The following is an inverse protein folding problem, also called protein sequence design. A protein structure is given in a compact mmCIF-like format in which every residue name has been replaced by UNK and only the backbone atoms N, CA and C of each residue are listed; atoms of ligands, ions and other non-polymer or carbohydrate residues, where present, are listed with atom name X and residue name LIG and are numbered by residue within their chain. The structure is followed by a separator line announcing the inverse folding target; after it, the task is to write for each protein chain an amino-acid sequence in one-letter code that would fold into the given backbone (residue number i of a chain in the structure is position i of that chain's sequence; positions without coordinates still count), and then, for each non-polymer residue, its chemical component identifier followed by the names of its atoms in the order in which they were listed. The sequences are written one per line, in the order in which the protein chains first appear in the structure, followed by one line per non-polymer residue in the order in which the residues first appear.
data_IF_274780536321
#
_entry.id   IF_274780536321
#
_cell.length_a   1.000
_cell.length_b   1.000
_cell.length_c   1.000
_cell.angle_alpha   90.00
_cell.angle_beta   90.00
_cell.angle_gamma   90.00
#
_symmetry.space_group_name_H-M   'P 1'
#
loop_
_entity.id
_entity.type
_entity.pdbx_description
1 polymer ?
#
# COMPACT_ATOMS: atom_id res chain seq x y z
N UNK A 1 7.89 -33.48 -62.64
CA UNK A 1 7.54 -32.59 -61.41
C UNK A 1 8.48 -33.46 -60.01
N UNK A 2 9.57 -32.28 -59.55
CA UNK A 2 10.62 -32.82 -58.47
C UNK A 2 9.00 -32.52 -57.53
N UNK A 3 8.98 -33.38 -56.42
CA UNK A 3 8.50 -33.08 -55.08
C UNK A 3 9.67 -32.57 -53.90
N UNK A 4 8.91 -31.17 -53.36
CA UNK A 4 9.91 -30.64 -52.72
C UNK A 4 10.47 -31.31 -51.41
N UNK A 5 11.84 -31.58 -51.08
CA UNK A 5 12.02 -32.62 -49.73
C UNK A 5 11.57 -31.56 -48.54
N UNK A 6 11.31 -31.97 -47.62
CA UNK A 6 10.81 -31.93 -46.36
C UNK A 6 11.86 -32.18 -45.34
N UNK A 7 12.59 -30.87 -44.88
CA UNK A 7 13.56 -30.59 -44.03
C UNK A 7 13.12 -31.35 -42.90
N UNK A 8 13.84 -32.89 -42.73
CA UNK A 8 13.29 -32.69 -41.01
C UNK A 8 14.32 -31.96 -40.15
N UNK A 9 13.65 -31.38 -39.16
CA UNK A 9 13.82 -30.55 -38.55
C UNK A 9 15.02 -31.53 -37.28
N UNK A 10 16.50 -31.21 -36.99
CA UNK A 10 17.29 -31.35 -36.42
C UNK A 10 16.68 -31.48 -34.47
N UNK A 11 17.20 -33.09 -33.62
CA UNK A 11 16.65 -32.70 -33.00
C UNK A 11 17.16 -31.68 -31.98
N UNK A 12 16.18 -31.48 -30.97
CA UNK A 12 16.99 -30.38 -30.13
C UNK A 12 17.91 -30.99 -29.22
N UNK A 13 19.31 -30.23 -28.64
CA UNK A 13 20.00 -31.44 -27.57
C UNK A 13 19.11 -31.26 -26.37
N UNK A 14 19.59 -32.33 -25.47
CA UNK A 14 18.06 -32.45 -24.08
C UNK A 14 18.66 -31.43 -23.83
N UNK A 15 17.85 -30.54 -22.54
CA UNK A 15 18.00 -29.63 -21.64
C UNK A 15 19.43 -29.92 -20.65
N UNK A 16 20.14 -28.99 -20.04
CA UNK A 16 20.83 -29.77 -18.99
C UNK A 16 19.92 -30.02 -17.92
N UNK A 17 20.41 -31.31 -17.25
CA UNK A 17 19.53 -31.96 -15.68
C UNK A 17 20.43 -31.36 -14.92
N UNK A 18 19.33 -30.47 -13.69
CA UNK A 18 19.88 -29.88 -12.71
C UNK A 18 21.07 -31.06 -11.80
N UNK A 19 21.70 -30.39 -11.41
CA UNK A 19 22.87 -31.34 -10.81
C UNK A 19 22.60 -31.76 -9.21
N UNK A 20 22.54 -32.86 -8.75
CA UNK A 20 22.37 -33.72 -7.56
C UNK A 20 23.07 -32.72 -7.12
N UNK A 21 22.61 -31.95 -5.51
CA UNK A 21 22.77 -31.87 -4.64
C UNK A 21 23.82 -32.63 -3.75
N UNK A 22 25.04 -32.29 -2.78
CA UNK A 22 26.09 -32.71 -2.72
C UNK A 22 25.23 -33.76 -1.48
N UNK A 23 25.89 -34.67 -1.36
CA UNK A 23 25.46 -35.50 0.00
C UNK A 23 25.73 -35.08 1.57
N UNK A 24 24.23 -34.52 1.93
CA UNK A 24 24.69 -33.91 3.37
C UNK A 24 25.27 -35.29 4.06
N UNK A 25 26.28 -34.78 4.58
CA UNK A 25 27.03 -35.38 5.72
C UNK A 25 26.57 -35.44 7.18
N UNK A 26 25.45 -36.06 7.58
CA UNK A 26 25.08 -36.40 8.78
C UNK A 26 25.98 -36.74 9.81
N UNK A 27 26.83 -35.64 10.68
CA UNK A 27 26.91 -35.62 11.55
C UNK A 27 26.10 -35.93 12.97
N UNK A 28 26.16 -37.14 12.92
CA UNK A 28 25.30 -37.66 14.19
C UNK A 28 26.12 -37.14 15.65
N UNK A 29 25.81 -36.24 16.05
CA UNK A 29 26.28 -35.67 17.73
C UNK A 29 24.86 -35.54 18.50
N UNK A 30 24.46 -36.98 18.76
CA UNK A 30 23.74 -37.04 19.98
C UNK A 30 24.68 -36.30 21.62
N UNK A 31 23.64 -35.42 21.30
CA UNK A 31 23.99 -34.79 23.10
C UNK A 31 22.70 -34.57 23.61
N UNK A 32 22.53 -35.28 24.63
CA UNK A 32 21.32 -35.39 25.37
C UNK A 32 20.97 -34.24 25.69
N UNK A 33 19.47 -34.14 25.84
CA UNK A 33 18.04 -33.10 25.83
C UNK A 33 17.85 -32.76 27.54
N UNK A 34 18.33 -31.50 27.42
CA UNK A 34 17.62 -30.84 28.70
C UNK A 34 16.72 -29.46 27.60
N UNK A 35 15.53 -29.73 28.36
CA UNK A 35 13.84 -29.01 27.84
C UNK A 35 14.67 -27.69 28.27
N UNK A 36 14.53 -26.98 26.85
CA UNK A 36 14.74 -25.56 26.93
C UNK A 36 13.51 -25.17 26.49
N UNK A 37 13.06 -24.72 27.33
CA UNK A 37 11.35 -23.72 26.75
C UNK A 37 11.83 -22.92 26.01
N UNK A 38 11.26 -22.90 24.64
CA UNK A 38 11.23 -22.79 23.26
C UNK A 38 10.63 -20.73 23.48
N UNK A 39 11.86 -19.91 23.63
CA UNK A 39 11.37 -18.70 23.03
C UNK A 39 11.68 -19.38 21.84
N UNK A 40 10.74 -18.61 21.51
CA UNK A 40 10.74 -18.34 19.91
C UNK A 40 11.72 -16.91 19.85
N UNK A 41 12.76 -16.94 18.81
CA UNK A 41 13.53 -15.51 18.89
C UNK A 41 12.19 -15.04 17.92
N UNK A 42 11.96 -13.98 18.25
CA UNK A 42 11.31 -13.07 17.75
C UNK A 42 12.03 -12.74 16.77
N UNK A 43 11.17 -12.67 15.08
CA UNK A 43 11.69 -12.20 14.04
C UNK A 43 12.97 -10.63 14.29
N UNK A 44 14.37 -10.72 13.86
CA UNK A 44 14.92 -9.59 14.60
C UNK A 44 14.78 -8.70 13.02
N UNK A 45 14.20 -7.65 13.21
CA UNK A 45 13.57 -6.50 12.46
C UNK A 45 15.35 -6.36 11.69
N UNK A 46 15.34 -6.20 10.45
CA UNK A 46 16.70 -5.49 9.46
C UNK A 46 17.67 -4.63 10.48
N UNK A 47 18.55 -4.65 11.20
CA UNK A 47 19.04 -3.80 11.76
C UNK A 47 19.55 -2.75 10.61
N UNK A 48 19.01 -1.59 10.95
CA UNK A 48 19.34 -0.12 10.10
C UNK A 48 20.58 0.43 10.51
N UNK A 49 21.48 -0.19 9.76
CA UNK A 49 22.87 0.63 10.14
C UNK A 49 23.03 1.76 9.95
N UNK A 50 22.74 2.86 10.95
CA UNK A 50 23.43 4.17 10.90
C UNK A 50 22.65 4.68 12.19
N UNK A 51 22.69 5.60 12.39
CA UNK A 51 22.42 6.24 13.79
C UNK A 51 20.75 6.27 13.86
N UNK A 52 20.30 5.81 14.73
CA UNK A 52 18.32 5.66 14.83
C UNK A 52 17.96 6.97 14.49
N UNK A 53 17.64 7.08 13.22
CA UNK A 53 16.21 8.47 12.74
C UNK A 53 15.24 8.58 13.93
N UNK A 54 15.29 9.78 14.93
CA UNK A 54 14.89 10.06 16.08
C UNK A 54 14.05 11.48 14.84
N UNK A 55 13.02 11.19 14.64
CA UNK A 55 11.96 12.51 13.71
C UNK A 55 12.02 13.44 14.67
N UNK A 56 12.28 14.61 14.29
CA UNK A 56 12.82 15.73 15.31
C UNK A 56 11.14 16.54 15.21
N UNK A 57 10.80 17.05 15.87
CA UNK A 57 9.06 17.58 16.39
C UNK A 57 8.88 18.83 15.55
N UNK A 58 7.94 18.13 14.06
CA UNK A 58 6.90 18.53 13.38
C UNK A 58 7.35 17.79 12.04
N UNK A 59 8.17 16.63 12.25
CA UNK A 59 8.43 15.93 11.17
C UNK A 59 7.24 15.01 11.05
N UNK A 60 6.33 14.55 9.82
CA UNK A 60 4.97 13.56 9.40
C UNK A 60 5.99 12.32 9.98
N UNK A 61 5.16 11.29 10.56
CA UNK A 61 5.71 9.89 11.02
C UNK A 61 5.40 9.45 9.46
N UNK A 62 6.48 8.33 9.12
CA UNK A 62 6.06 7.16 8.36
C UNK A 62 4.78 6.23 9.04
N UNK A 63 3.27 5.90 7.74
CA UNK A 63 2.84 4.87 8.46
C UNK A 63 3.29 3.40 7.74
N UNK A 64 2.65 2.55 8.15
CA UNK A 64 3.00 1.20 7.56
C UNK A 64 2.60 1.16 6.30
N UNK A 65 3.25 0.24 5.51
CA UNK A 65 3.01 0.03 4.08
C UNK A 65 3.74 0.64 3.23
N UNK A 66 3.56 0.89 2.05
CA UNK A 66 4.47 1.75 0.61
C UNK A 66 3.50 2.54 0.08
N UNK A 67 3.83 2.97 -0.95
CA UNK A 67 3.27 3.60 -1.96
C UNK A 67 3.06 2.58 -3.06
N UNK A 68 2.63 2.79 -4.44
CA UNK A 68 2.10 2.14 -5.63
C UNK A 68 3.75 1.04 -5.80
N UNK A 69 4.92 1.78 -5.78
CA UNK A 69 6.41 0.67 -6.45
C UNK A 69 7.48 1.05 -5.26
N UNK A 70 7.05 1.16 -3.93
CA UNK A 70 7.37 0.81 -2.83
C UNK A 70 7.60 1.66 -1.91
N UNK A 71 7.54 3.28 -2.09
CA UNK A 71 7.67 4.14 -2.17
C UNK A 71 7.24 4.66 -0.22
N UNK A 72 7.87 5.49 0.25
CA UNK A 72 7.52 5.65 1.88
C UNK A 72 5.99 6.40 1.99
N UNK A 73 5.74 6.02 2.54
CA UNK A 73 4.37 6.13 3.08
C UNK A 73 3.84 7.27 3.99
N UNK A 74 3.10 8.05 4.07
CA UNK A 74 2.98 8.97 5.44
C UNK A 74 1.61 9.30 5.35
N UNK A 75 0.83 9.51 7.12
CA UNK A 75 -0.51 9.82 7.20
C UNK A 75 -0.59 11.35 6.29
N UNK A 76 -1.65 11.28 5.84
CA UNK A 76 -2.22 12.42 5.30
C UNK A 76 -2.81 13.35 6.32
N UNK A 77 -2.00 14.85 6.53
CA UNK A 77 -2.49 15.96 6.74
C UNK A 77 -3.39 16.89 5.95
N UNK A 78 -4.75 17.04 6.78
CA UNK A 78 -5.18 18.55 5.67
C UNK A 78 -4.94 19.73 5.57
N UNK A 79 -4.72 20.37 4.87
CA UNK A 79 -5.13 22.02 4.75
C UNK A 79 -6.04 22.53 4.67
N UNK A 80 -7.02 21.86 3.58
CA UNK A 80 -8.65 21.94 4.13
C UNK A 80 -9.46 20.51 3.40
N UNK A 81 -10.27 20.21 4.62
CA UNK A 81 -10.66 18.82 4.73
C UNK A 81 -11.96 19.28 3.89
N UNK A 82 -12.17 18.32 3.02
CA UNK A 82 -13.65 19.33 1.99
C UNK A 82 -15.08 18.64 2.80
N UNK A 83 -15.92 19.86 2.41
CA UNK A 83 -16.85 19.78 2.65
C UNK A 83 -17.62 18.23 2.56
N UNK A 84 -18.84 18.13 3.35
CA UNK A 84 -19.83 16.62 3.09
C UNK A 84 -20.65 17.06 2.09
N UNK A 85 -20.80 18.30 1.59
CA UNK A 85 -21.77 18.89 -0.11
C UNK A 85 -20.90 18.24 -0.94
N UNK A 86 -19.24 18.59 -1.02
CA UNK A 86 -18.34 18.58 -2.12
C UNK A 86 -18.20 17.00 -2.41
N UNK A 87 -17.95 16.01 -1.06
CA UNK A 87 -18.00 14.53 -1.43
C UNK A 87 -19.39 14.04 -1.96
N UNK A 88 -20.62 14.74 -1.57
CA UNK A 88 -22.03 13.92 -1.46
C UNK A 88 -22.33 13.36 -2.99
N UNK A 89 -21.87 14.73 -4.23
CA UNK A 89 -21.90 13.94 -5.56
C UNK A 89 -21.42 13.03 -5.97
N UNK A 90 -19.90 12.50 -5.36
CA UNK A 90 -19.20 11.75 -5.48
C UNK A 90 -19.51 10.07 -5.16
N UNK A 91 -19.92 10.47 -4.11
CA UNK A 91 -20.46 9.16 -2.60
C UNK A 91 -21.67 8.68 -2.96
N UNK A 92 -22.55 9.19 -3.66
CA UNK A 92 -23.82 8.82 -3.83
C UNK A 92 -23.81 7.92 -4.70
N UNK A 93 -23.23 7.75 -5.91
CA UNK A 93 -22.43 6.54 -6.61
C UNK A 93 -22.43 5.64 -5.53
N UNK A 94 -22.00 5.40 -4.60
CA UNK A 94 -21.10 4.18 -3.95
C UNK A 94 -22.55 3.86 -2.80
N UNK A 95 -21.94 2.96 -2.09
CA UNK A 95 -23.15 1.73 -1.63
C UNK A 95 -22.32 1.90 -0.08
N UNK A 96 -22.91 3.36 0.66
CA UNK A 96 -23.11 3.61 1.92
C UNK A 96 -23.32 3.27 2.84
N UNK A 97 -23.51 3.11 4.58
CA UNK A 97 -22.09 3.67 5.04
C UNK A 97 -21.31 2.82 4.62
N UNK A 98 -19.53 3.59 5.11
CA UNK A 98 -18.53 2.73 4.79
C UNK A 98 -17.22 3.64 5.00
N UNK A 99 -16.23 3.22 4.33
CA UNK A 99 -15.30 4.19 4.01
C UNK A 99 -14.04 3.57 3.15
N UNK A 100 -13.63 4.99 1.83
CA UNK A 100 -12.51 4.56 1.28
C UNK A 100 -11.55 4.83 1.62
N UNK A 101 -10.24 4.16 0.69
CA UNK A 101 -8.85 4.53 1.20
C UNK A 101 -7.96 4.47 0.01
N UNK A 102 -7.10 5.51 0.09
CA UNK A 102 -6.78 5.99 -1.45
C UNK A 102 -5.03 6.47 -0.96
N UNK A 103 -4.12 6.22 -1.96
CA UNK A 103 -2.52 6.37 -1.47
C UNK A 103 -2.75 7.53 -2.69
N UNK A 104 -2.35 9.07 -2.38
CA UNK A 104 -2.14 9.99 -3.56
C UNK A 104 -0.47 10.40 -3.67
N UNK A 105 0.32 10.99 -4.35
CA UNK A 105 1.36 11.47 -4.35
C UNK A 105 1.21 12.99 -4.26
N UNK A 106 1.42 13.49 -3.03
CA UNK A 106 1.30 15.33 -2.97
C UNK A 106 2.55 15.95 -4.26
N UNK A 107 1.38 17.12 -4.49
CA UNK A 107 1.57 18.40 -5.71
C UNK A 107 1.88 19.56 -4.93
N UNK A 108 2.24 20.26 -5.83
CA UNK A 108 2.57 21.64 -5.49
C UNK A 108 1.00 21.75 -5.39
N UNK A 109 0.69 23.48 -4.45
CA UNK A 109 -0.22 24.12 -4.06
C UNK A 109 -1.30 22.98 -3.20
N UNK A 110 -0.92 22.38 -2.53
CA UNK A 110 -1.71 20.91 -1.47
C UNK A 110 -2.82 20.54 -2.48
N UNK A 111 -2.16 19.99 -3.43
CA UNK A 111 -3.00 19.05 -4.39
C UNK A 111 -2.59 17.49 -4.27
N UNK A 112 -2.94 17.09 -4.36
CA UNK A 112 -2.68 15.71 -4.57
C UNK A 112 -3.04 14.75 -6.07
N UNK A 113 -1.88 13.78 -6.62
CA UNK A 113 -2.05 13.35 -8.06
C UNK A 113 -1.81 11.71 -7.87
N UNK A 114 -2.01 11.02 -8.87
CA UNK A 114 -1.94 9.68 -9.05
C UNK A 114 -2.49 8.65 -8.31
N UNK A 115 -3.28 9.13 -7.72
CA UNK A 115 -4.20 8.32 -6.70
C UNK A 115 -4.70 6.76 -7.22
N UNK A 116 -4.21 5.98 -6.32
CA UNK A 116 -4.50 4.96 -6.32
C UNK A 116 -5.34 4.09 -5.15
N UNK A 117 -6.80 3.30 -5.51
CA UNK A 117 -7.15 2.46 -4.41
C UNK A 117 -6.64 1.83 -3.81
N UNK A 118 -6.56 1.85 -2.38
CA UNK A 118 -6.06 0.58 -1.64
C UNK A 118 -7.19 0.10 -1.11
N UNK A 119 -8.40 0.19 -1.04
CA UNK A 119 -8.93 -0.03 -0.17
C UNK A 119 -10.44 0.25 0.23
N UNK A 120 -11.83 -0.35 0.62
CA UNK A 120 -12.58 0.14 0.85
C UNK A 120 -13.25 -0.83 2.00
N UNK A 121 -14.81 0.20 2.50
CA UNK A 121 -15.47 -1.29 3.58
C UNK A 121 -16.79 -0.49 3.16
N UNK A 122 -17.88 -1.36 2.88
CA UNK A 122 -17.83 -2.77 2.55
C UNK A 122 -17.02 -2.70 1.59
N UNK A 123 -16.21 -4.00 1.22
CA UNK A 123 -16.10 -4.54 -0.11
C UNK A 123 -16.88 -4.48 -1.07
N UNK A 124 -16.29 -3.70 -2.18
CA UNK A 124 -17.72 -3.73 -3.68
C UNK A 124 -18.47 -2.23 -3.29
N UNK A 125 -18.45 -1.65 -2.08
CA UNK A 125 -18.69 0.04 -2.45
C UNK A 125 -19.17 0.67 -3.44
N UNK A 126 -18.03 0.58 -3.70
CA UNK A 126 -17.54 1.54 -4.76
C UNK A 126 -17.07 2.73 -3.88
N UNK A 127 -16.78 2.42 -2.88
CA UNK A 127 -16.40 4.08 -2.02
C UNK A 127 -14.99 4.25 -2.12
N UNK A 128 -14.07 3.79 -2.35
CA UNK A 128 -12.70 3.70 -3.17
C UNK A 128 -12.78 4.61 -4.01
N UNK A 129 -13.10 3.87 -5.19
CA UNK A 129 -13.50 4.98 -6.37
C UNK A 129 -14.14 6.27 -6.62
N UNK A 130 -14.92 5.98 -6.02
CA UNK A 130 -15.86 7.35 -5.14
C UNK A 130 -14.81 8.80 -4.46
N UNK A 131 -13.97 7.94 -4.20
CA UNK A 131 -12.62 8.84 -3.11
C UNK A 131 -11.84 9.26 -3.87
N UNK A 132 -11.55 8.24 -4.97
CA UNK A 132 -10.23 8.78 -5.94
C UNK A 132 -10.92 9.41 -6.92
N UNK A 133 -12.04 9.61 -7.50
CA UNK A 133 -12.65 10.85 -8.18
C UNK A 133 -13.10 12.13 -7.48
N UNK A 134 -13.13 12.19 -6.50
CA UNK A 134 -13.04 13.17 -5.45
C UNK A 134 -11.80 13.86 -5.07
N UNK A 135 -10.38 12.72 -5.36
CA UNK A 135 -9.49 13.48 -4.76
C UNK A 135 -9.02 14.46 -5.54
N UNK A 136 -9.28 14.97 -6.91
CA UNK A 136 -8.63 16.05 -7.18
C UNK A 136 -8.79 17.43 -7.01
N UNK A 137 -9.61 17.44 -6.10
CA UNK A 137 -10.24 18.87 -4.95
C UNK A 137 -9.66 18.57 -3.52
N UNK A 138 -9.08 17.41 -3.60
CA UNK A 138 -8.33 17.59 -1.94
C UNK A 138 -7.31 18.59 -1.43
N UNK A 139 -7.37 18.98 -0.54
CA UNK A 139 -6.53 19.99 -0.20
C UNK A 139 -5.50 19.42 1.18
N UNK A 140 -4.23 18.86 0.71
CA UNK A 140 -3.34 17.95 1.90
C UNK A 140 -2.21 18.63 1.99
N UNK A 141 -1.58 18.72 2.63
CA UNK A 141 -0.18 19.24 3.32
C UNK A 141 1.04 18.06 2.96
N UNK A 142 2.06 18.72 2.27
CA UNK A 142 2.85 17.54 2.02
C UNK A 142 3.24 17.03 3.60
N UNK A 143 4.20 16.17 3.21
CA UNK A 143 5.06 15.34 4.43
C UNK A 143 5.71 16.42 4.87
N UNK A 144 6.65 16.65 5.91
CA UNK A 144 7.82 17.20 6.82
C UNK A 144 8.97 16.93 7.25
N UNK A 145 9.66 16.98 7.00
CA UNK A 145 11.33 16.72 7.20
C UNK A 145 12.15 18.12 7.74
N UNK A 146 12.62 17.85 8.84
CA UNK A 146 13.32 19.26 9.32
C UNK A 146 12.36 20.67 8.86
N UNK A 147 11.26 20.66 9.72
CA UNK A 147 10.95 22.00 9.12
C UNK A 147 10.27 22.24 6.82
N UNK A 148 11.00 21.15 6.49
CA UNK A 148 10.86 21.38 5.38
C UNK A 148 9.46 20.57 4.45
N UNK A 149 8.54 21.50 3.93
CA UNK A 149 7.49 20.29 2.91
C UNK A 149 8.16 19.49 1.87
N UNK A 150 7.99 18.18 1.81
CA UNK A 150 8.16 16.97 0.93
C UNK A 150 6.88 17.18 -0.45
N UNK A 151 7.40 17.89 -1.20
CA UNK A 151 5.82 17.46 -2.46
C UNK A 151 6.59 16.56 -3.36
N UNK A 152 5.68 15.37 -3.58
CA UNK A 152 5.96 14.06 -4.17
C UNK A 152 6.41 13.12 -3.37
N UNK A 153 5.74 13.21 -2.27
CA UNK A 153 5.74 11.82 -1.56
C UNK A 153 4.35 11.77 -1.51
N UNK A 154 3.99 9.98 -0.87
CA UNK A 154 2.86 9.60 -0.52
C UNK A 154 2.05 9.48 0.36
N UNK A 155 0.99 9.94 0.69
CA UNK A 155 0.33 9.90 1.70
C UNK A 155 -0.93 9.14 1.26
N UNK A 156 -1.04 8.70 2.50
CA UNK A 156 -2.31 7.62 2.73
C UNK A 156 -3.73 8.40 3.31
N UNK A 157 -4.69 8.83 2.51
CA UNK A 157 -5.72 9.47 2.77
C UNK A 157 -7.59 8.39 2.75
N UNK A 158 -7.87 8.67 3.81
CA UNK A 158 -9.04 7.64 4.53
C UNK A 158 -10.33 8.61 4.30
N UNK A 159 -11.47 8.35 3.68
CA UNK A 159 -12.49 8.93 3.98
C UNK A 159 -13.37 8.28 4.44
N UNK A 160 -13.92 8.57 5.55
CA UNK A 160 -15.32 7.81 6.51
C UNK A 160 -16.95 8.25 5.52
N UNK A 161 -17.19 7.56 4.83
CA UNK A 161 -19.21 7.95 4.72
C UNK A 161 -19.88 7.15 5.43
N UNK A 162 -20.75 8.46 6.26
CA UNK A 162 -22.20 7.97 6.67
C UNK A 162 -23.22 8.65 6.14
N UNK A 163 -24.08 7.55 5.92
CA UNK A 163 -25.62 8.31 5.69
C UNK A 163 -25.95 8.91 7.09
N UNK A 164 -26.49 10.53 6.69
CA UNK A 164 -26.81 11.21 7.67
C UNK A 164 -28.27 10.58 7.86
N UNK A 165 -28.87 10.32 8.90
CA UNK A 165 -30.56 10.71 9.19
C UNK A 165 -30.91 11.75 8.67
N UNK A 166 -32.00 11.33 7.46
CA UNK A 166 -32.66 12.88 7.17
C UNK A 166 -33.57 13.38 8.36
N UNK A 167 -33.05 14.12 9.12
CA UNK A 167 -33.85 14.79 9.54
C UNK A 167 -35.27 14.88 9.68
N UNK A 168 -36.41 14.22 9.86
CA UNK A 168 -37.48 14.02 9.51
C UNK A 168 -38.04 15.69 9.69
N UNK A 169 -37.99 16.47 8.75
CA UNK A 169 -38.81 18.02 9.13
C UNK A 169 -40.30 17.49 10.32
N UNK A 170 -40.01 17.26 10.99
CA UNK A 170 -41.57 17.11 12.10
C UNK A 170 -42.34 18.56 11.57
N UNK A 171 -43.05 18.98 10.18
CA UNK A 171 -43.53 20.38 10.47
C UNK A 171 -44.30 19.69 11.44
N UNK A 172 -44.60 19.73 12.25
CA UNK A 172 -45.90 20.16 13.28
C UNK A 172 -47.29 21.48 12.82
#
# INVERSE_FOLDING_TARGET
AAAPRERQAAPSPPAPQPAAPPPILRNDFSLESEPRTSQSPAAEAPQAYGPAFTPAPGDTPQIAGSGPNGEPLYAARWYRRPYDDELAGYLSTAQGPGWGLIDCRTAPDFRVEDCVVVGESPRGSGLGKAVQAAAWQFKVRPPQRGGRPMVGEWVRIRIDYQLRPRADRFEG
#
